data_IF_382523093822
#
_entry.id   IF_382523093822
#
_cell.length_a   1.000
_cell.length_b   1.000
_cell.length_c   1.000
_cell.angle_alpha   90.00
_cell.angle_beta   90.00
_cell.angle_gamma   90.00
#
_symmetry.space_group_name_H-M   'P 1'
#
loop_
_entity.id
_entity.type
_entity.pdbx_description
1 polymer ?
#
# COMPACT_ATOMS: atom_id res chain seq x y z
N UNK A 1 -9.70 1.76 16.49
CA UNK A 1 -10.38 1.82 14.81
C UNK A 1 -8.69 0.96 14.26
N UNK A 2 -9.11 0.57 13.56
CA UNK A 2 -8.62 0.13 11.90
C UNK A 2 -7.84 1.16 11.84
N UNK A 3 -6.64 2.03 11.61
CA UNK A 3 -5.68 2.90 11.44
C UNK A 3 -4.93 1.92 9.82
N UNK A 4 -5.38 2.07 8.69
CA UNK A 4 -5.07 1.10 7.19
C UNK A 4 -3.53 1.81 7.22
N UNK A 5 -3.80 3.49 7.61
CA UNK A 5 -2.08 4.12 7.06
C UNK A 5 -1.02 3.52 7.97
N UNK A 6 -1.60 3.61 9.13
CA UNK A 6 -0.41 3.15 9.95
C UNK A 6 -0.32 1.47 9.80
N UNK A 7 -1.39 0.66 9.64
CA UNK A 7 -0.97 -0.95 9.31
C UNK A 7 -0.50 -0.77 7.81
N UNK A 8 0.06 0.09 6.91
CA UNK A 8 0.78 0.19 5.92
C UNK A 8 1.61 0.62 5.64
N UNK A 9 2.11 1.65 6.99
CA UNK A 9 3.41 1.50 7.11
C UNK A 9 4.07 1.26 7.78
N UNK A 10 3.57 0.05 8.86
CA UNK A 10 4.44 -0.80 9.16
C UNK A 10 4.45 -2.50 8.27
N UNK A 11 3.45 -2.43 7.51
CA UNK A 11 4.06 -3.47 6.59
C UNK A 11 5.03 -2.89 5.59
N UNK A 12 5.27 -1.20 5.25
CA UNK A 12 6.11 -0.97 4.43
C UNK A 12 7.74 -1.16 4.61
N UNK A 13 7.77 -0.52 6.47
CA UNK A 13 9.00 -0.95 7.07
C UNK A 13 9.45 -2.73 7.42
N UNK A 14 8.74 -3.88 7.28
CA UNK A 14 9.16 -4.47 6.96
C UNK A 14 9.50 -5.53 6.10
N UNK A 15 9.45 -4.63 4.77
CA UNK A 15 9.68 -5.33 3.41
C UNK A 15 11.38 -5.01 3.45
N UNK A 16 12.03 -6.38 2.56
CA UNK A 16 13.08 -6.23 1.80
C UNK A 16 12.83 -4.73 0.65
N UNK A 17 14.32 -4.25 0.15
CA UNK A 17 14.32 -3.28 -0.14
C UNK A 17 14.04 -3.65 -1.46
N UNK A 18 14.48 -5.10 -2.22
CA UNK A 18 14.39 -5.05 -3.40
C UNK A 18 12.33 -5.51 -3.85
N UNK A 19 11.77 -5.88 -2.59
CA UNK A 19 10.19 -6.18 -2.92
C UNK A 19 9.84 -5.02 -2.94
N UNK A 20 10.19 -3.78 -2.62
CA UNK A 20 9.43 -2.76 -2.63
C UNK A 20 9.09 -1.96 -4.37
N UNK A 21 9.71 -2.30 -4.91
CA UNK A 21 9.75 -2.07 -6.21
C UNK A 21 8.98 -3.50 -7.37
N UNK A 22 8.34 -4.64 -6.42
CA UNK A 22 7.88 -5.27 -7.17
C UNK A 22 6.32 -4.83 -7.29
N UNK A 23 5.33 -5.05 -8.55
CA UNK A 23 3.93 -4.89 -8.38
C UNK A 23 3.31 -5.21 -7.58
N UNK A 24 2.40 -4.87 -6.66
CA UNK A 24 2.02 -5.29 -5.43
C UNK A 24 -0.33 -5.14 -5.64
N UNK A 25 -0.19 -4.31 -6.97
CA UNK A 25 -1.42 -3.66 -7.06
C UNK A 25 -1.79 -3.56 -9.02
N UNK A 26 -2.91 -3.93 -8.76
CA UNK A 26 -3.26 -2.96 -10.60
C UNK A 26 -4.53 -2.28 -9.88
N UNK A 27 -4.91 -0.93 -10.26
CA UNK A 27 -5.62 0.31 -10.12
C UNK A 27 -6.18 0.59 -11.34
N UNK A 28 -7.21 0.61 -12.03
CA UNK A 28 -7.73 1.22 -12.55
C UNK A 28 -6.65 0.52 -14.10
N UNK A 29 -6.47 -0.55 -13.83
CA UNK A 29 -5.01 -0.94 -15.43
C UNK A 29 -4.12 -0.22 -15.02
N UNK A 30 -3.52 0.40 -13.61
CA UNK A 30 -2.50 1.34 -13.59
C UNK A 30 -1.75 0.01 -12.86
N UNK A 31 -0.45 -0.59 -12.74
CA UNK A 31 -0.17 -1.19 -12.19
C UNK A 31 1.13 -0.79 -10.88
N UNK A 32 1.11 -1.27 -9.40
CA UNK A 32 0.97 0.09 -8.89
C UNK A 32 2.56 -0.72 -7.44
N UNK A 33 3.61 -0.48 -7.73
CA UNK A 33 4.58 -0.69 -6.32
C UNK A 33 3.95 -0.52 -5.78
N UNK A 34 5.01 -1.27 -4.30
CA UNK A 34 5.05 -0.95 -3.11
C UNK A 34 5.37 0.71 -2.96
N UNK A 35 6.35 0.79 -3.34
CA UNK A 35 6.93 2.40 -3.16
C UNK A 35 5.92 3.20 -4.35
N UNK A 36 5.04 2.96 -4.93
CA UNK A 36 4.28 3.82 -5.87
C UNK A 36 3.56 4.25 -4.25
N UNK A 37 2.51 3.18 -3.81
CA UNK A 37 1.59 3.00 -2.94
C UNK A 37 1.76 3.82 -1.70
N UNK A 38 3.27 4.10 -1.30
CA UNK A 38 3.99 4.88 -0.49
C UNK A 38 3.24 6.19 -0.43
N UNK A 39 4.18 6.70 -1.63
CA UNK A 39 3.90 7.61 -2.50
C UNK A 39 2.56 8.61 -2.11
N UNK A 40 1.73 8.22 -2.45
CA UNK A 40 0.12 8.21 -2.83
C UNK A 40 -0.45 8.04 -1.40
N UNK A 41 -0.22 7.17 -0.06
CA UNK A 41 -0.07 7.13 1.09
C UNK A 41 0.29 8.66 1.95
N UNK A 42 1.66 8.98 1.44
CA UNK A 42 2.18 10.30 2.13
C UNK A 42 1.65 11.19 1.37
N UNK A 43 1.38 11.92 0.72
CA UNK A 43 0.12 12.38 0.09
C UNK A 43 -1.54 12.37 0.39
N UNK A 44 -2.12 11.74 0.81
CA UNK A 44 -2.91 11.26 1.10
C UNK A 44 -4.00 11.37 0.06
N UNK A 45 -3.96 10.90 -0.73
CA UNK A 45 -4.60 11.28 -2.24
C UNK A 45 -5.55 9.96 -2.21
N UNK A 46 -6.63 10.18 -3.15
CA UNK A 46 -7.78 9.52 -3.16
C UNK A 46 -7.28 8.34 -3.60
N UNK A 47 -6.70 8.08 -4.54
CA UNK A 47 -6.08 6.78 -4.80
C UNK A 47 -5.66 6.02 -3.32
N UNK A 48 -4.42 6.51 -3.03
CA UNK A 48 -4.00 5.62 -1.42
C UNK A 48 -4.90 5.53 -0.78
N UNK A 49 -7.02 5.55 -0.64
CA UNK A 49 -7.35 5.02 -0.15
C UNK A 49 -8.00 3.44 -0.81
N UNK A 50 -8.26 3.95 -2.05
CA UNK A 50 -8.96 2.81 -2.65
C UNK A 50 -7.59 1.45 -2.62
N UNK A 51 -6.25 2.04 -2.46
CA UNK A 51 -5.27 1.01 -2.43
C UNK A 51 -4.97 0.44 -1.04
N UNK A 52 -5.49 0.95 -0.46
CA UNK A 52 -5.35 0.23 1.30
C UNK A 52 -6.37 -0.09 1.58
N UNK A 53 -7.32 0.40 0.85
CA UNK A 53 -8.86 -0.74 0.84
C UNK A 53 -8.29 -2.50 0.20
N UNK A 54 -8.48 -2.08 -0.86
CA UNK A 54 -7.98 -3.66 -2.00
C UNK A 54 -6.51 -4.25 -0.83
N UNK A 55 -5.76 -3.50 -0.52
CA UNK A 55 -4.67 -4.56 0.06
C UNK A 55 -5.16 -5.32 1.90
N UNK A 56 -6.30 -4.48 2.24
CA UNK A 56 -6.78 -4.85 3.60
C UNK A 56 -7.75 -6.30 3.31
N UNK A 57 -8.18 -6.20 1.99
CA UNK A 57 -9.19 -7.42 1.35
C UNK A 57 -8.31 -8.48 1.39
N UNK A 58 -7.30 -8.06 0.88
CA UNK A 58 -6.34 -8.80 0.28
C UNK A 58 -5.36 -9.68 1.48
N UNK A 59 -5.37 -8.86 2.79
CA UNK A 59 -4.73 -9.43 3.08
C UNK A 59 -3.55 -8.96 3.50
N UNK A 60 -2.86 -7.92 2.74
CA UNK A 60 -1.29 -7.77 2.40
C UNK A 60 -0.82 -7.09 3.84
N UNK A 61 -2.23 -6.00 4.78
CA UNK A 61 -1.70 -5.26 5.64
C UNK A 61 -1.63 -6.05 7.10
N UNK A 62 -0.33 -5.74 8.04
CA UNK A 62 -0.28 -6.61 9.38
C UNK A 62 -1.25 -5.40 10.20
N UNK A 63 -1.56 -6.09 10.74
CA UNK A 63 -2.49 -5.56 11.97
C UNK A 63 -1.20 -5.13 12.95
#
# INVERSE_FOLDING_TARGET
MDNLKSRFYKTFANLPLGVRNEIVLVIDGQPMTWNVIRLEVDTDSKLSKEALKMMRKLKLLRK
#
